data_IF_057771474170
#
_entry.id   IF_057771474170
#
_cell.length_a   1.000
_cell.length_b   1.000
_cell.length_c   1.000
_cell.angle_alpha   90.00
_cell.angle_beta   90.00
_cell.angle_gamma   90.00
#
_symmetry.space_group_name_H-M   'P 1'
#
loop_
_entity.id
_entity.type
_entity.pdbx_description
1 polymer ?
#
# COMPACT_ATOMS: atom_id res chain seq x y z
N UNK A 1 -13.40 -13.58 7.23
CA UNK A 1 -14.71 -12.89 6.36
C UNK A 1 -14.43 -13.11 4.98
N UNK A 2 -14.66 -13.71 4.15
CA UNK A 2 -14.89 -13.83 2.63
C UNK A 2 -16.06 -13.19 2.04
N UNK A 3 -15.52 -12.21 1.26
CA UNK A 3 -16.37 -11.40 0.10
C UNK A 3 -16.43 -12.43 -0.93
N UNK A 4 -17.85 -12.47 -0.98
CA UNK A 4 -18.17 -13.23 -2.79
C UNK A 4 -19.02 -12.70 -3.42
N UNK A 5 -18.23 -11.57 -4.44
CA UNK A 5 -18.64 -11.45 -5.72
C UNK A 5 -18.96 -10.04 -5.74
N UNK A 6 -18.76 -9.33 -5.83
CA UNK A 6 -19.40 -7.95 -6.76
C UNK A 6 -20.89 -7.46 -5.70
N UNK A 7 -20.38 -6.74 -4.99
CA UNK A 7 -20.86 -5.72 -4.26
C UNK A 7 -20.40 -4.61 -4.12
N UNK A 8 -20.77 -3.58 -4.50
CA UNK A 8 -20.06 -2.25 -4.42
C UNK A 8 -20.16 -1.23 -2.65
N UNK A 9 -20.96 -2.11 -1.92
CA UNK A 9 -20.37 -2.23 -0.49
C UNK A 9 -18.95 -2.93 -0.07
N UNK A 10 -18.83 -4.13 0.06
CA UNK A 10 -17.27 -4.60 0.03
C UNK A 10 -16.33 -4.01 -0.70
N UNK A 11 -16.34 -3.89 -1.87
CA UNK A 11 -15.27 -2.63 -2.69
C UNK A 11 -15.25 -1.52 -1.71
N UNK A 12 -16.24 -0.30 -1.06
CA UNK A 12 -16.12 0.42 -0.67
C UNK A 12 -15.19 0.20 0.83
N UNK A 13 -15.57 -0.96 1.38
CA UNK A 13 -15.23 -1.35 2.55
C UNK A 13 -13.85 -1.59 2.69
N UNK A 14 -13.43 -2.23 1.54
CA UNK A 14 -12.04 -2.42 0.70
C UNK A 14 -11.12 -1.27 0.76
N UNK A 15 -12.25 -0.30 0.10
CA UNK A 15 -11.15 0.86 -0.17
C UNK A 15 -10.56 1.60 1.51
N UNK A 16 -11.75 1.77 2.32
CA UNK A 16 -12.13 2.58 3.24
C UNK A 16 -10.95 1.82 4.32
N UNK A 17 -10.89 0.48 4.45
CA UNK A 17 -9.93 0.11 5.17
C UNK A 17 -8.38 -0.07 4.25
N UNK A 18 -7.99 0.22 3.27
CA UNK A 18 -6.57 0.61 2.72
C UNK A 18 -6.73 1.94 2.87
N UNK A 19 -7.66 2.98 3.07
CA UNK A 19 -7.57 4.16 3.81
C UNK A 19 -6.98 4.56 4.99
N UNK A 20 -7.44 3.26 5.62
CA UNK A 20 -7.10 3.49 7.17
C UNK A 20 -5.63 2.92 7.54
N UNK A 21 -5.59 1.76 7.20
CA UNK A 21 -3.98 1.14 7.14
C UNK A 21 -2.91 2.13 6.71
N UNK A 22 -3.25 3.65 5.68
CA UNK A 22 -2.43 4.23 5.12
C UNK A 22 -1.69 5.11 6.25
N UNK A 23 -3.31 5.71 7.12
CA UNK A 23 -2.90 6.82 7.92
C UNK A 23 -2.29 5.39 9.04
N UNK A 24 -2.80 4.82 9.43
CA UNK A 24 -1.98 3.67 10.73
C UNK A 24 -0.34 3.68 10.23
N UNK A 25 -0.01 3.06 9.06
CA UNK A 25 1.61 2.93 8.47
C UNK A 25 2.15 3.99 8.66
N UNK A 26 1.41 5.26 7.92
CA UNK A 26 2.22 6.53 7.82
C UNK A 26 2.86 7.43 9.24
N UNK A 27 1.75 6.85 9.88
CA UNK A 27 1.91 7.29 11.52
C UNK A 27 3.36 6.19 12.11
N UNK A 28 3.30 5.07 11.70
CA UNK A 28 3.85 4.11 12.25
C UNK A 28 5.67 3.83 12.26
N UNK A 29 5.50 4.24 10.29
CA UNK A 29 6.84 3.84 9.71
C UNK A 29 7.32 5.30 9.54
N UNK A 30 6.14 6.58 9.29
CA UNK A 30 7.00 8.33 9.35
C UNK A 30 7.16 7.96 7.59
N UNK A 31 7.45 7.22 6.40
CA UNK A 31 7.64 7.45 5.13
C UNK A 31 6.17 6.86 4.62
N UNK A 32 5.97 7.74 2.93
CA UNK A 32 4.68 7.65 2.47
C UNK A 32 4.32 6.45 1.59
N UNK A 33 5.94 6.29 0.71
CA UNK A 33 5.83 5.44 -0.46
C UNK A 33 5.28 3.80 0.03
N UNK A 34 6.08 3.37 0.97
CA UNK A 34 6.31 2.29 1.68
C UNK A 34 5.14 1.69 2.30
N UNK A 35 4.19 3.01 3.20
CA UNK A 35 2.86 2.71 4.09
C UNK A 35 1.57 2.71 3.19
N UNK A 36 1.69 3.11 1.61
CA UNK A 36 0.81 3.31 1.07
C UNK A 36 1.01 1.62 0.66
N UNK A 37 2.04 1.59 0.32
CA UNK A 37 2.34 0.04 -0.29
C UNK A 37 1.80 -1.12 0.63
N UNK A 38 2.46 -1.06 1.74
CA UNK A 38 1.91 -2.23 2.87
C UNK A 38 0.04 -2.14 3.15
N UNK A 39 -0.40 -0.91 2.71
CA UNK A 39 -1.83 -1.10 3.25
C UNK A 39 -2.93 -1.08 2.12
N UNK A 40 -2.24 -1.40 0.85
CA UNK A 40 -2.99 -2.30 -0.33
C UNK A 40 -2.99 -3.50 -0.34
N UNK A 41 -1.23 -3.85 -0.05
CA UNK A 41 -1.05 -5.51 -0.08
C UNK A 41 -1.67 -6.77 1.15
N UNK A 42 -1.73 -5.37 2.11
CA UNK A 42 -2.61 -6.23 3.14
C UNK A 42 -4.14 -5.83 3.69
N UNK A 43 -4.47 -5.34 3.07
CA UNK A 43 -6.60 -4.98 2.56
C UNK A 43 -6.46 -6.00 1.76
N UNK A 44 -5.99 -6.30 0.27
CA UNK A 44 -5.80 -7.03 -0.53
C UNK A 44 -6.23 -8.49 0.08
N UNK A 45 -5.01 -8.16 0.63
CA UNK A 45 -4.81 -10.18 1.26
C UNK A 45 -6.06 -10.24 2.35
N UNK A 46 -6.35 -9.26 3.19
CA UNK A 46 -7.86 -9.38 4.16
C UNK A 46 -9.24 -9.58 2.96
N UNK A 47 -9.37 -9.44 2.03
CA UNK A 47 -10.04 -9.77 1.51
C UNK A 47 -9.82 -10.79 0.28
N UNK A 48 -8.43 -11.79 0.22
CA UNK A 48 -8.73 -12.90 -0.22
C UNK A 48 -7.66 -12.95 -1.60
N UNK A 49 -7.06 -11.56 -1.89
CA UNK A 49 -6.28 -11.32 -2.94
C UNK A 49 -4.49 -10.70 -2.47
N UNK A 50 -3.93 -12.35 -2.64
CA UNK A 50 -2.54 -11.96 -2.30
C UNK A 50 -1.89 -11.44 -3.88
N UNK A 51 -1.28 -10.24 -3.62
CA UNK A 51 -0.23 -9.73 -4.55
C UNK A 51 1.16 -9.92 -4.39
N UNK A 52 1.71 -11.06 -3.67
CA UNK A 52 3.13 -11.20 -3.58
C UNK A 52 3.32 -12.06 -2.55
N UNK A 53 4.42 -12.59 -2.60
CA UNK A 53 4.87 -13.50 -1.29
C UNK A 53 5.71 -12.91 -0.12
N UNK A 54 5.80 -13.19 1.44
CA UNK A 54 6.41 -12.48 1.81
C UNK A 54 7.74 -11.87 1.98
N UNK A 55 8.49 -12.55 1.08
CA UNK A 55 9.93 -11.94 1.27
C UNK A 55 9.90 -11.20 0.31
N UNK A 56 9.34 -11.38 -0.92
CA UNK A 56 9.32 -10.38 -2.06
C UNK A 56 8.75 -8.65 -1.40
N UNK A 57 7.45 -8.98 -0.34
CA UNK A 57 7.00 -7.51 0.18
C UNK A 57 7.58 -6.83 0.89
N UNK A 58 9.07 -8.13 1.68
CA UNK A 58 9.42 -7.66 2.47
C UNK A 58 10.86 -7.03 2.00
N UNK A 59 11.35 -6.99 0.86
CA UNK A 59 12.42 -6.55 -0.32
C UNK A 59 11.73 -5.05 -0.84
N UNK A 60 10.35 -5.43 -1.22
CA UNK A 60 9.73 -3.99 -1.63
C UNK A 60 9.93 -3.33 -0.61
N UNK A 61 9.17 -3.42 0.50
CA UNK A 61 8.95 -2.06 1.56
C UNK A 61 10.08 -1.68 1.42
N UNK A 62 11.55 -2.77 1.80
CA UNK A 62 12.47 -1.74 2.52
C UNK A 62 13.03 -0.72 1.15
N UNK A 63 12.90 -1.37 -0.32
CA UNK A 63 13.33 -0.46 -1.28
C UNK A 63 12.24 0.82 -1.32
N UNK A 64 11.08 0.80 -1.00
CA UNK A 64 10.22 1.90 -1.27
C UNK A 64 10.38 2.67 0.00
N UNK A 65 11.34 2.79 1.10
CA UNK A 65 11.46 3.61 2.00
C UNK A 65 12.29 4.96 1.53
N UNK A 66 13.48 4.22 0.30
CA UNK A 66 14.46 5.29 -0.12
C UNK A 66 13.39 6.06 -1.06
N UNK A 67 12.27 6.12 -1.57
CA UNK A 67 11.63 6.80 -2.25
C UNK A 67 10.26 7.56 -1.94
N UNK A 68 10.44 7.49 -0.22
CA UNK A 68 9.72 8.43 0.33
C UNK A 68 9.74 10.14 0.25
N UNK A 69 9.34 11.16 0.41
CA UNK A 69 9.59 12.22 0.17
C UNK A 69 9.92 12.99 -0.53
N UNK A 70 9.26 12.26 -2.24
CA UNK A 70 9.59 13.13 -3.29
C UNK A 70 10.98 12.50 -4.00
N UNK A 71 10.97 11.01 -4.13
CA UNK A 71 12.64 10.32 -4.14
C UNK A 71 14.00 10.99 -3.47
N UNK A 72 13.57 9.87 -2.63
CA UNK A 72 14.72 10.58 -0.99
C UNK A 72 14.67 12.09 -0.43
N UNK A 73 13.93 12.35 -0.36
CA UNK A 73 12.99 13.66 0.37
C UNK A 73 14.04 14.24 -0.32
N UNK A 74 13.95 14.61 -1.66
CA UNK A 74 14.65 15.78 -2.47
C UNK A 74 13.23 16.69 -2.85
N UNK A 75 11.96 15.95 -2.61
CA UNK A 75 10.89 17.10 -3.11
C UNK A 75 10.76 17.44 -4.49
N UNK A 76 11.82 16.52 -5.43
CA UNK A 76 11.66 17.15 -6.58
C UNK A 76 11.20 15.71 -7.91
N UNK A 77 10.28 15.36 -7.56
CA UNK A 77 9.67 14.08 -8.70
C UNK A 77 8.02 14.15 -7.53
N UNK A 78 7.67 12.39 -8.24
CA UNK A 78 6.62 12.29 -7.66
C UNK A 78 5.83 11.73 -6.41
N UNK A 79 4.56 12.02 -6.01
CA UNK A 79 4.51 11.88 -4.50
C UNK A 79 4.67 10.78 -3.83
N UNK A 80 5.91 9.82 -2.76
CA UNK A 80 5.71 8.86 -2.86
C UNK A 80 4.64 7.85 -2.38
N UNK A 81 3.68 8.16 -2.12
CA UNK A 81 2.28 7.52 -1.16
C UNK A 81 2.29 6.93 -3.14
N UNK A 82 2.00 7.96 -4.37
CA UNK A 82 1.47 8.00 -5.11
C UNK A 82 3.01 6.19 -6.05
N UNK A 83 3.59 6.69 -6.15
CA UNK A 83 4.79 5.33 -6.46
C UNK A 83 4.61 4.33 -5.61
N UNK A 84 4.08 3.96 -4.34
CA UNK A 84 3.81 3.20 -3.73
C UNK A 84 2.52 2.12 -4.24
N UNK A 85 1.29 3.15 -3.96
CA UNK A 85 0.28 2.93 -4.88
C UNK A 85 0.26 2.05 -6.65
N UNK A 86 1.26 2.89 -7.24
CA UNK A 86 1.84 2.32 -8.69
C UNK A 86 2.46 1.27 -8.68
N UNK A 87 3.44 0.70 -7.66
CA UNK A 87 3.85 0.05 -7.77
C UNK A 87 3.33 -1.23 -7.27
N UNK A 88 2.03 -1.51 -6.40
CA UNK A 88 1.18 -2.21 -5.94
C UNK A 88 0.48 -2.24 -7.29
N UNK A 89 0.10 -1.74 -8.55
CA UNK A 89 -0.24 -2.07 -9.47
C UNK A 89 0.20 -3.05 -10.56
N UNK A 90 1.94 -3.03 -10.18
CA UNK A 90 2.57 -4.14 -11.25
C UNK A 90 3.04 -5.20 -10.76
N UNK A 91 2.13 -5.63 -9.30
CA UNK A 91 2.22 -6.82 -9.20
C UNK A 91 1.27 -7.83 -9.81
#
# INVERSE_FOLDING_TARGET
MGCKHDCTGCKQECIDRAVQLGYENTTKYWGCAQSTFVAVVDTLREYGVELTDKESEEAIFKCLVGLSGGHANMGDGNCGALTGAAFAISL
#
